data_IF_536659155797
#
_entry.id   IF_536659155797
#
_cell.length_a   1.000
_cell.length_b   1.000
_cell.length_c   1.000
_cell.angle_alpha   90.00
_cell.angle_beta   90.00
_cell.angle_gamma   90.00
#
_symmetry.space_group_name_H-M   'P 1'
#
loop_
_entity.id
_entity.type
_entity.pdbx_description
1 polymer ?
#
# COMPACT_ATOMS: atom_id res chain seq x y z
N UNK A 1 35.08 27.72 11.47
CA UNK A 1 34.55 26.33 12.19
C UNK A 1 33.07 26.34 12.41
N UNK A 2 32.35 25.28 11.36
CA UNK A 2 30.94 25.07 11.00
C UNK A 2 30.49 23.84 12.11
N UNK A 3 29.67 24.04 12.85
CA UNK A 3 29.45 22.72 14.31
C UNK A 3 28.89 21.56 13.46
N UNK A 4 29.00 20.36 13.82
CA UNK A 4 28.94 19.09 13.63
C UNK A 4 27.15 19.38 14.02
N UNK A 5 26.61 18.63 12.86
CA UNK A 5 25.21 18.48 13.26
C UNK A 5 25.03 17.05 13.87
N UNK A 6 24.48 16.78 15.20
CA UNK A 6 23.99 15.34 15.50
C UNK A 6 23.33 14.60 14.38
N UNK A 7 24.09 13.78 14.03
CA UNK A 7 22.98 12.79 13.01
C UNK A 7 22.02 12.04 13.79
N UNK A 8 20.92 11.81 13.82
CA UNK A 8 19.96 10.83 13.23
C UNK A 8 20.09 10.09 14.22
N UNK A 9 19.79 10.50 15.71
CA UNK A 9 18.95 9.18 16.79
C UNK A 9 17.62 9.32 17.03
N UNK A 10 16.96 8.01 15.73
CA UNK A 10 15.70 7.64 16.15
C UNK A 10 15.46 7.39 17.73
N UNK A 11 14.14 7.71 17.71
CA UNK A 11 13.48 7.62 19.21
C UNK A 11 13.20 6.02 19.20
N UNK A 12 12.62 5.45 20.95
CA UNK A 12 12.72 4.20 20.95
C UNK A 12 11.30 3.62 20.19
N UNK A 13 10.30 4.34 20.22
CA UNK A 13 9.11 4.88 19.11
C UNK A 13 9.47 4.10 18.17
N UNK A 14 10.36 5.61 16.98
CA UNK A 14 10.47 5.14 16.02
C UNK A 14 11.46 3.57 15.37
N UNK A 15 11.98 3.48 16.34
CA UNK A 15 12.86 2.10 16.25
C UNK A 15 11.57 1.24 16.04
N UNK A 16 11.02 0.92 17.06
CA UNK A 16 9.85 0.15 17.53
C UNK A 16 9.01 0.18 16.00
N UNK A 17 8.73 1.22 15.60
CA UNK A 17 7.85 1.26 14.25
C UNK A 17 8.29 0.46 12.92
N UNK A 18 9.59 1.26 13.24
CA UNK A 18 10.27 0.41 11.78
C UNK A 18 10.65 -1.17 12.03
N UNK A 19 10.79 -1.99 13.22
CA UNK A 19 10.80 -3.34 12.84
C UNK A 19 9.18 -4.01 12.85
N UNK A 20 8.19 -3.30 12.83
CA UNK A 20 6.92 -3.46 12.37
C UNK A 20 6.19 -2.93 10.94
N UNK A 21 7.32 -2.64 10.03
CA UNK A 21 7.06 -2.71 9.31
C UNK A 21 7.30 -3.65 7.89
N UNK A 22 6.85 -3.63 6.80
CA UNK A 22 6.42 -4.62 6.14
C UNK A 22 7.87 -4.69 5.20
N UNK A 23 9.12 -6.30 5.25
CA UNK A 23 10.61 -5.99 4.89
C UNK A 23 9.29 -6.26 2.88
N UNK A 24 10.21 -5.11 2.42
CA UNK A 24 10.09 -4.99 0.82
C UNK A 24 11.55 -5.58 -0.35
N UNK A 25 12.34 -5.65 0.52
CA UNK A 25 13.76 -5.24 0.45
C UNK A 25 13.83 -6.69 -0.87
N UNK A 26 13.05 -7.65 -1.10
CA UNK A 26 13.57 -8.81 -1.79
C UNK A 26 12.54 -8.45 -3.02
N UNK A 27 11.81 -7.38 -3.51
CA UNK A 27 11.04 -7.22 -4.75
C UNK A 27 11.83 -6.84 -5.43
N UNK A 28 11.37 -7.22 -7.07
CA UNK A 28 12.02 -6.18 -8.09
C UNK A 28 11.31 -5.60 -8.93
N UNK A 29 9.88 -5.49 -8.33
CA UNK A 29 9.21 -4.46 -8.73
C UNK A 29 8.28 -3.76 -8.17
N UNK A 30 7.59 -2.69 -8.13
CA UNK A 30 6.52 -2.07 -7.52
C UNK A 30 5.21 -3.02 -6.84
N UNK A 31 4.66 -3.15 -8.18
CA UNK A 31 3.36 -4.35 -8.33
C UNK A 31 3.47 -5.64 -7.46
N UNK A 32 4.58 -6.10 -7.38
CA UNK A 32 4.87 -7.26 -6.83
C UNK A 32 4.81 -7.13 -5.55
N UNK A 33 4.64 -5.96 -4.28
CA UNK A 33 4.22 -5.21 -3.20
C UNK A 33 2.66 -5.28 -2.57
N UNK A 34 1.86 -5.54 -3.77
CA UNK A 34 0.60 -5.76 -3.60
C UNK A 34 -0.06 -7.35 -3.03
N UNK A 35 0.38 -8.15 -3.46
CA UNK A 35 0.30 -9.72 -2.84
C UNK A 35 0.52 -9.70 -1.63
N UNK A 36 1.96 -9.16 -1.25
CA UNK A 36 2.64 -9.22 0.04
C UNK A 36 1.82 -8.33 1.06
N UNK A 37 1.37 -7.19 0.17
CA UNK A 37 0.67 -5.92 1.20
C UNK A 37 -0.94 -7.39 1.58
N UNK A 38 -1.46 -7.66 0.86
CA UNK A 38 -2.79 -8.44 1.03
C UNK A 38 -2.63 -9.48 1.67
N UNK A 39 -1.17 -10.35 2.05
CA UNK A 39 -1.59 -11.06 2.64
C UNK A 39 -1.25 -10.77 4.17
N UNK A 40 -0.63 -9.95 4.05
CA UNK A 40 0.29 -9.55 5.50
C UNK A 40 -0.97 -8.53 6.40
N UNK A 41 -1.44 -7.70 5.12
CA UNK A 41 -2.87 -6.83 5.68
C UNK A 41 -4.26 -6.50 5.40
N UNK A 42 -4.43 -8.33 5.19
CA UNK A 42 -5.85 -9.04 4.63
C UNK A 42 -6.76 -7.76 4.91
N UNK A 43 -7.46 -8.03 5.89
CA UNK A 43 -8.80 -7.36 6.09
C UNK A 43 -8.47 -6.05 6.87
N UNK A 44 -7.74 -5.67 6.34
CA UNK A 44 -7.25 -3.70 7.08
C UNK A 44 -8.06 -3.04 5.55
N UNK A 45 -8.11 -2.23 6.15
CA UNK A 45 -8.68 -1.02 4.70
C UNK A 45 -7.46 -0.22 4.05
N UNK A 46 -6.89 -0.79 3.29
CA UNK A 46 -5.94 -0.07 2.25
C UNK A 46 -6.45 1.29 1.54
N UNK A 47 -7.78 1.56 1.18
CA UNK A 47 -8.26 2.47 0.63
C UNK A 47 -9.57 2.65 1.06
N UNK A 48 -9.99 4.07 1.41
CA UNK A 48 -11.38 5.04 1.59
C UNK A 48 -10.93 5.65 0.60
N UNK A 49 -12.26 5.85 0.04
CA UNK A 49 -12.70 6.83 -0.86
C UNK A 49 -14.11 7.46 -0.95
N UNK A 50 -13.83 8.33 -0.17
CA UNK A 50 -15.19 9.24 0.22
C UNK A 50 -15.74 10.10 -1.05
N UNK A 51 -15.87 10.09 -1.83
CA UNK A 51 -15.13 10.74 -2.91
C UNK A 51 -15.89 10.13 -4.50
N UNK A 52 -15.65 8.99 -4.06
CA UNK A 52 -15.90 7.96 -5.24
C UNK A 52 -17.77 8.19 -6.11
N UNK A 53 -17.39 8.63 -6.87
CA UNK A 53 -18.85 9.41 -7.25
C UNK A 53 -18.99 8.54 -8.54
N UNK A 54 -20.32 7.14 -8.30
CA UNK A 54 -19.94 6.45 -9.06
C UNK A 54 -21.50 5.79 -8.86
N UNK A 55 -21.86 5.77 -10.02
CA UNK A 55 -23.88 5.18 -10.34
C UNK A 55 -25.05 5.18 -8.58
N UNK A 56 -25.70 6.35 -9.03
CA UNK A 56 -26.68 5.87 -7.78
C UNK A 56 -26.35 6.29 -6.60
N UNK A 57 -26.20 7.41 -5.71
CA UNK A 57 -26.48 7.74 -4.35
C UNK A 57 -25.64 6.40 -3.31
N UNK A 58 -24.35 7.60 -3.41
CA UNK A 58 -23.65 7.49 -2.23
C UNK A 58 -22.96 6.77 -1.63
N UNK A 59 -22.26 5.12 -1.43
CA UNK A 59 -21.72 4.37 -0.78
C UNK A 59 -19.88 4.63 -1.07
N UNK A 60 -19.25 5.33 0.44
CA UNK A 60 -18.36 5.62 0.39
C UNK A 60 -17.15 4.00 0.53
N UNK A 61 -16.66 4.18 -0.58
CA UNK A 61 -16.18 2.90 -1.41
C UNK A 61 -14.67 2.43 -0.54
N UNK A 62 -14.63 1.23 0.79
CA UNK A 62 -13.57 1.07 1.13
C UNK A 62 -13.35 -0.59 0.98
N UNK A 63 -12.26 -0.18 0.21
CA UNK A 63 -11.48 -1.59 0.23
C UNK A 63 -9.94 -1.98 1.25
N UNK A 64 -10.01 -3.51 1.79
CA UNK A 64 -9.60 -3.45 2.45
C UNK A 64 -8.01 -4.44 1.44
N UNK A 65 -7.13 -4.43 1.87
CA UNK A 65 -5.91 -4.69 1.22
C UNK A 65 -5.97 -6.16 0.36
N UNK A 66 -6.66 -6.87 0.79
CA UNK A 66 -7.03 -8.33 0.06
C UNK A 66 -8.24 -8.04 -1.56
N UNK A 67 -9.08 -7.05 -0.86
CA UNK A 67 -10.03 -6.24 -2.11
C UNK A 67 -9.35 -5.57 -3.03
N UNK A 68 -8.64 -4.73 -2.41
CA UNK A 68 -8.14 -4.27 -3.39
C UNK A 68 -6.51 -4.69 -4.71
N UNK A 69 -6.23 -5.65 -4.32
CA UNK A 69 -5.11 -6.45 -4.85
C UNK A 69 -6.08 -7.07 -5.87
N UNK A 70 -7.36 -7.97 -5.38
CA UNK A 70 -8.00 -8.46 -6.69
C UNK A 70 -8.38 -7.12 -7.52
N UNK A 71 -8.71 -5.58 -7.60
CA UNK A 71 -9.51 -4.54 -8.34
C UNK A 71 -8.17 -4.26 -9.04
N UNK A 72 -6.84 -4.14 -8.32
CA UNK A 72 -5.23 -3.99 -9.37
C UNK A 72 -4.98 -5.43 -10.09
N UNK A 73 -5.42 -6.40 -9.39
CA UNK A 73 -5.53 -7.94 -10.69
C UNK A 73 -6.65 -7.86 -12.20
N UNK A 74 -7.90 -7.70 -11.21
CA UNK A 74 -8.56 -7.39 -12.46
C UNK A 74 -8.24 -5.95 -13.76
N UNK A 75 -7.81 -5.02 -13.05
CA UNK A 75 -7.34 -4.11 -14.32
C UNK A 75 -6.45 -4.57 -14.86
N UNK A 76 -5.24 -4.94 -14.66
CA UNK A 76 -3.87 -5.86 -14.77
C UNK A 76 -4.13 -6.90 -16.30
N UNK A 77 -5.46 -7.47 -16.00
CA UNK A 77 -5.61 -8.79 -16.79
C UNK A 77 -6.42 -7.80 -18.11
N UNK A 78 -7.67 -6.98 -17.85
CA UNK A 78 -7.81 -5.72 -18.56
C UNK A 78 -7.41 -4.78 -19.97
N UNK A 79 -5.39 -4.81 -19.21
CA UNK A 79 -4.38 -3.99 -19.92
C UNK A 79 -4.15 -4.61 -20.99
N UNK A 80 -3.47 -6.26 -20.01
CA UNK A 80 -3.06 -7.40 -20.60
C UNK A 80 -3.95 -7.81 -22.18
N UNK A 81 -5.07 -8.21 -21.90
CA UNK A 81 -5.65 -8.22 -23.21
C UNK A 81 -6.03 -7.45 -23.84
N UNK A 82 -5.40 -6.14 -23.98
CA UNK A 82 -5.65 -5.03 -25.35
C UNK A 82 -4.18 -4.69 -25.36
N UNK A 83 -3.02 -5.62 -25.01
CA UNK A 83 -2.20 -6.12 -25.50
C UNK A 83 -1.27 -4.64 -25.34
N UNK A 84 -1.57 -4.53 -23.67
CA UNK A 84 -0.37 -3.35 -22.79
C UNK A 84 0.55 -4.35 -21.54
#
# INVERSE_FOLDING_TARGET
MLKNHPTNHLTKEEQTNLQRCADYTSVQSLPEIWPLAAQRFDKIIALKDPHAVGAYDTAPVSFTYSELYQQIQQFAAGLQAIGF
#
